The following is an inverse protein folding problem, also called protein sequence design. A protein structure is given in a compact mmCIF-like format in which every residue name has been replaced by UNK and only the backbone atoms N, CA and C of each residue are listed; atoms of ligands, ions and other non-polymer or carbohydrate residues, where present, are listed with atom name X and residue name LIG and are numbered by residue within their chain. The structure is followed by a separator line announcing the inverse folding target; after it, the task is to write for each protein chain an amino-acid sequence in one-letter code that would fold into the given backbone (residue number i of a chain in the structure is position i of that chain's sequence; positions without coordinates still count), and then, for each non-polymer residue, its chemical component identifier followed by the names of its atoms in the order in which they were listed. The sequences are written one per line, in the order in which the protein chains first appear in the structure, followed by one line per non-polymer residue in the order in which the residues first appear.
data_IF_286142974058
#
_entry.id   IF_286142974058
#
_cell.length_a   1.000
_cell.length_b   1.000
_cell.length_c   1.000
_cell.angle_alpha   90.00
_cell.angle_beta   90.00
_cell.angle_gamma   90.00
#
_symmetry.space_group_name_H-M   'P 1'
#
loop_
_entity.id
_entity.type
_entity.pdbx_description
1 polymer ?
#
# COMPACT_ATOMS: atom_id res chain seq x y z
N UNK A 1 13.64 46.28 14.29
CA UNK A 1 12.65 46.26 14.83
C UNK A 1 12.13 45.21 15.59
N UNK A 2 10.72 45.16 16.10
CA UNK A 2 9.84 44.17 16.69
C UNK A 2 9.32 43.66 16.25
N UNK A 3 8.81 42.56 16.42
CA UNK A 3 7.51 42.04 15.85
C UNK A 3 6.31 42.83 15.20
N UNK A 4 5.91 43.63 16.35
CA UNK A 4 4.42 44.38 15.99
C UNK A 4 5.10 45.65 15.87
N UNK A 5 6.18 46.14 15.18
CA UNK A 5 6.62 47.28 14.65
C UNK A 5 6.35 46.99 12.91
N UNK A 6 7.20 45.79 12.58
CA UNK A 6 6.91 45.39 11.52
C UNK A 6 5.77 45.37 11.10
N UNK A 7 5.00 44.51 11.68
CA UNK A 7 3.05 44.65 11.54
C UNK A 7 2.27 45.57 11.41
N UNK A 8 2.71 46.77 11.92
CA UNK A 8 2.48 47.59 12.09
C UNK A 8 2.62 48.81 10.37
N UNK A 9 4.07 48.94 10.44
CA UNK A 9 4.63 49.53 9.23
C UNK A 9 4.29 49.08 7.92
N UNK A 10 4.06 47.71 8.02
CA UNK A 10 4.14 46.93 6.28
C UNK A 10 2.62 46.99 6.69
N UNK A 11 1.50 46.67 7.55
CA UNK A 11 0.06 46.36 7.52
C UNK A 11 -0.29 48.30 7.12
N UNK A 12 -0.03 49.20 7.61
CA UNK A 12 0.15 50.43 7.26
C UNK A 12 0.15 50.59 5.63
N UNK A 13 1.39 50.25 5.18
CA UNK A 13 1.72 50.58 3.63
C UNK A 13 0.20 49.84 3.23
N UNK A 14 0.46 48.46 3.49
CA UNK A 14 -0.39 47.61 2.50
C UNK A 14 -2.31 48.07 2.50
N UNK A 15 -2.08 48.77 3.76
CA UNK A 15 -3.55 49.43 3.57
C UNK A 15 -3.69 50.14 2.60
N UNK A 16 -2.70 51.40 2.85
CA UNK A 16 -2.88 52.25 1.70
C UNK A 16 -3.09 52.13 0.76
N UNK A 17 -2.28 51.11 0.12
CA UNK A 17 -2.08 50.59 -1.18
C UNK A 17 -3.36 49.85 -1.33
N UNK A 18 -4.25 49.31 -0.60
CA UNK A 18 -5.19 48.89 -1.40
C UNK A 18 -6.63 49.24 -0.90
N UNK A 19 -5.99 50.63 -0.27
CA UNK A 19 -7.66 51.66 -0.35
C UNK A 19 -7.10 52.40 -1.09
N UNK A 20 -6.24 52.87 -2.30
CA UNK A 20 -6.26 53.33 -3.52
C UNK A 20 -7.00 52.38 -4.86
N UNK A 21 -7.15 51.25 -3.71
CA UNK A 21 -7.77 50.19 -5.24
C UNK A 21 -9.27 50.13 -5.00
N UNK A 22 -9.19 50.23 -3.56
CA UNK A 22 -10.81 49.83 -3.50
C UNK A 22 -10.74 49.63 -1.77
N UNK A 23 -12.04 50.86 -1.63
CA UNK A 23 -12.02 52.09 -0.79
C UNK A 23 -12.57 51.39 0.84
N UNK A 24 -13.05 50.20 0.68
CA UNK A 24 -13.57 49.41 2.08
C UNK A 24 -12.74 48.55 2.71
N UNK A 25 -11.69 47.93 1.82
CA UNK A 25 -10.59 47.44 2.57
C UNK A 25 -10.47 47.99 4.17
N UNK A 26 -10.43 47.38 4.88
CA UNK A 26 -10.24 47.09 6.36
C UNK A 26 -8.84 46.07 7.19
N UNK A 27 -8.84 46.24 7.96
CA UNK A 27 -7.96 45.16 8.71
C UNK A 27 -8.27 44.56 9.97
N UNK A 28 -8.77 43.08 9.99
CA UNK A 28 -9.60 42.10 10.42
C UNK A 28 -8.77 41.49 11.24
N UNK A 29 -8.35 41.84 12.36
CA UNK A 29 -7.21 40.86 13.39
C UNK A 29 -7.97 39.67 14.28
N UNK A 30 -9.59 39.58 13.90
CA UNK A 30 -10.29 38.54 14.26
C UNK A 30 -10.20 37.56 12.95
N UNK A 31 -11.49 38.24 12.29
CA UNK A 31 -11.65 36.60 11.16
C UNK A 31 -10.99 37.20 9.86
N UNK A 32 -9.93 37.65 9.41
CA UNK A 32 -9.54 38.33 8.17
C UNK A 32 -9.65 37.12 7.20
N UNK A 33 -10.43 38.04 5.66
CA UNK A 33 -9.98 37.15 4.47
C UNK A 33 -8.72 36.90 3.63
N UNK A 34 -8.03 37.73 4.14
CA UNK A 34 -6.40 37.46 3.47
C UNK A 34 -5.45 38.12 5.07
N UNK A 35 -4.65 36.66 5.06
CA UNK A 35 -3.37 36.74 6.12
C UNK A 35 -2.11 37.16 4.99
N UNK A 36 -1.59 38.50 5.59
CA UNK A 36 -0.33 38.43 4.88
C UNK A 36 0.61 37.82 5.63
N UNK A 37 1.47 37.29 5.73
CA UNK A 37 2.78 36.80 6.57
C UNK A 37 4.18 37.46 6.09
N UNK A 38 4.63 37.51 6.75
CA UNK A 38 6.32 38.01 6.70
C UNK A 38 7.41 37.49 7.72
N UNK A 39 8.27 36.52 7.15
CA UNK A 39 8.69 35.52 8.03
C UNK A 39 10.04 36.71 7.52
N UNK A 40 11.00 36.93 8.54
CA UNK A 40 12.41 37.57 8.70
C UNK A 40 13.19 36.08 8.69
N UNK A 41 14.37 36.08 7.90
CA UNK A 41 15.23 35.54 8.01
C UNK A 41 16.83 36.32 7.97
N UNK A 42 17.79 35.85 8.65
CA UNK A 42 19.03 36.51 7.80
C UNK A 42 19.19 36.33 6.67
N UNK A 43 19.14 37.99 6.37
CA UNK A 43 19.90 38.62 5.34
C UNK A 43 18.20 38.24 3.91
N UNK A 44 17.29 38.00 4.40
CA UNK A 44 16.42 37.73 3.61
C UNK A 44 15.07 38.09 4.10
N UNK A 45 13.63 38.25 4.12
CA UNK A 45 12.40 38.45 3.89
C UNK A 45 11.71 37.70 3.07
N UNK A 46 10.82 36.67 3.64
CA UNK A 46 9.73 36.12 2.93
C UNK A 46 8.54 36.82 3.38
N UNK A 47 7.54 37.07 1.81
CA UNK A 47 6.32 37.67 2.09
C UNK A 47 5.32 36.90 1.51
N UNK A 48 4.12 36.35 2.07
CA UNK A 48 3.29 35.63 1.35
C UNK A 48 1.66 35.58 1.73
N UNK A 49 0.64 35.65 1.15
CA UNK A 49 -0.72 35.91 1.61
C UNK A 49 -1.43 34.23 1.23
N UNK A 50 -0.73 33.54 0.63
CA UNK A 50 -1.08 32.12 0.27
C UNK A 50 -0.63 31.08 0.49
N UNK A 51 -0.75 29.88 1.34
CA UNK A 51 -0.27 28.89 2.01
C UNK A 51 -0.61 27.20 1.72
N UNK A 52 -0.32 26.53 0.37
CA UNK A 52 -0.69 25.49 0.47
C UNK A 52 -0.45 24.35 1.59
N UNK A 53 -1.31 23.66 1.96
CA UNK A 53 -0.97 22.51 2.54
C UNK A 53 -0.66 21.14 2.06
N UNK A 54 0.45 20.94 2.50
CA UNK A 54 0.98 19.28 2.20
C UNK A 54 0.32 18.62 2.72
N UNK A 55 0.36 17.36 2.49
CA UNK A 55 -0.06 15.96 2.74
C UNK A 55 0.68 15.87 4.49
N UNK A 56 1.42 16.68 5.11
CA UNK A 56 2.04 16.50 6.39
C UNK A 56 2.97 14.97 6.56
N UNK A 57 2.97 14.18 7.66
CA UNK A 57 3.65 13.34 7.74
C UNK A 57 5.23 13.30 7.90
N UNK A 58 5.79 12.34 7.68
CA UNK A 58 7.32 12.16 7.93
C UNK A 58 7.81 12.36 6.24
N UNK A 59 9.03 12.23 6.36
CA UNK A 59 9.71 12.48 5.14
C UNK A 59 9.94 11.01 4.38
N UNK A 60 9.54 10.71 2.95
CA UNK A 60 9.21 9.82 2.27
C UNK A 60 10.68 8.86 2.47
N UNK A 61 10.77 7.50 2.66
CA UNK A 61 11.18 6.66 2.78
C UNK A 61 12.32 6.48 4.00
N UNK A 62 12.10 7.52 5.10
CA UNK A 62 12.77 7.20 6.43
C UNK A 62 12.51 6.34 7.74
N UNK A 63 11.36 5.68 6.94
CA UNK A 63 11.29 4.71 8.36
C UNK A 63 11.28 3.33 8.21
N UNK A 64 12.25 2.65 6.75
CA UNK A 64 12.12 1.14 6.83
C UNK A 64 11.46 0.76 5.41
N UNK A 65 11.21 -0.30 5.34
CA UNK A 65 10.84 -1.16 3.70
C UNK A 65 9.47 -1.80 4.94
N UNK A 66 8.46 -2.05 4.02
CA UNK A 66 7.38 -2.87 4.39
C UNK A 66 7.46 -3.59 3.24
N UNK A 67 6.58 -4.76 2.63
CA UNK A 67 5.26 -5.24 1.85
C UNK A 67 4.15 -5.36 1.69
N UNK A 68 3.58 -4.42 1.19
CA UNK A 68 2.23 -4.05 1.20
C UNK A 68 1.37 -4.87 0.03
N UNK A 69 0.30 -5.84 0.74
CA UNK A 69 -0.90 -6.72 -0.36
C UNK A 69 -1.85 -5.71 -1.37
N UNK A 70 -1.20 -5.39 -2.44
CA UNK A 70 -2.89 -4.35 -2.95
C UNK A 70 -3.68 -5.50 -3.55
N UNK A 71 -4.76 -4.36 -3.42
CA UNK A 71 -5.54 -5.10 -4.26
C UNK A 71 -6.37 -4.35 -4.94
N UNK A 72 -7.34 -4.22 -5.84
CA UNK A 72 -7.85 -3.84 -6.58
C UNK A 72 -8.88 -2.74 -6.25
N UNK A 73 -9.13 -2.94 -5.03
CA UNK A 73 -10.50 -2.40 -3.89
C UNK A 73 -10.09 -1.18 -3.31
N UNK A 74 -10.66 -0.57 -2.56
CA UNK A 74 -10.56 1.28 -2.32
C UNK A 74 -9.52 0.97 -1.07
N UNK A 75 -9.24 -0.11 -0.19
CA UNK A 75 -8.82 0.17 1.52
C UNK A 75 -7.78 0.06 0.70
N UNK A 76 -6.80 -0.89 0.21
CA UNK A 76 -5.14 -1.13 -0.35
C UNK A 76 -4.44 0.02 -0.53
N UNK A 77 -5.04 1.30 -1.26
CA UNK A 77 -4.62 2.12 -1.63
C UNK A 77 -4.46 2.83 -0.21
N UNK A 78 -5.79 3.02 0.29
CA UNK A 78 -5.59 3.90 1.53
C UNK A 78 -4.60 3.56 2.30
N UNK A 79 -4.63 2.35 2.93
CA UNK A 79 -3.81 1.76 4.12
C UNK A 79 -2.25 1.51 3.26
N UNK A 80 -1.88 1.92 2.13
CA UNK A 80 -0.66 2.09 1.43
C UNK A 80 -0.70 3.68 2.09
N UNK A 81 -1.43 4.54 1.46
CA UNK A 81 -0.89 5.83 1.83
C UNK A 81 -0.52 6.37 2.91
N UNK A 82 -1.65 6.20 3.89
CA UNK A 82 -1.09 5.97 5.43
C UNK A 82 -0.07 5.95 5.89
N UNK A 83 0.80 4.37 5.03
CA UNK A 83 1.73 3.99 5.52
C UNK A 83 3.38 4.75 5.58
N UNK A 84 3.26 4.85 3.90
CA UNK A 84 3.98 6.24 3.03
C UNK A 84 3.91 7.50 4.01
N UNK A 85 2.89 8.36 4.65
CA UNK A 85 2.59 9.40 5.08
C UNK A 85 3.75 9.33 6.90
N UNK A 86 4.10 7.93 7.17
CA UNK A 86 5.28 7.51 8.00
C UNK A 86 6.21 7.16 8.23
N UNK A 87 6.49 7.74 6.77
CA UNK A 87 7.95 7.51 5.81
C UNK A 87 8.49 6.09 5.52
N UNK A 88 7.31 5.18 5.53
CA UNK A 88 7.25 3.71 5.67
C UNK A 88 7.64 3.74 4.03
N UNK A 89 8.49 3.26 3.23
CA UNK A 89 8.64 2.79 1.76
C UNK A 89 7.96 1.20 1.39
N UNK A 90 7.23 1.52 0.74
CA UNK A 90 6.16 0.13 0.57
C UNK A 90 6.82 -0.51 -0.60
N UNK A 91 7.19 -1.48 -0.82
CA UNK A 91 6.98 -2.37 -2.06
C UNK A 91 5.78 -3.06 -2.06
N UNK A 92 5.10 -3.41 -3.41
CA UNK A 92 3.80 -3.65 -3.46
C UNK A 92 3.98 -5.51 -4.08
N UNK A 93 2.96 -6.38 -3.82
CA UNK A 93 2.92 -7.40 -4.23
C UNK A 93 1.26 -7.06 -4.46
N UNK A 94 0.49 -7.73 -5.56
CA UNK A 94 -0.57 -8.24 -5.83
C UNK A 94 -0.35 -9.57 -6.70
N UNK A 95 -1.35 -10.07 -6.39
CA UNK A 95 -1.78 -11.59 -6.50
C UNK A 95 -3.21 -11.36 -7.82
N UNK A 96 -2.76 -12.04 -8.90
CA UNK A 96 -3.63 -11.62 -9.70
C UNK A 96 -4.07 -13.47 -9.97
N UNK A 97 -5.51 -13.66 -10.89
CA UNK A 97 -5.91 -14.26 -11.52
C UNK A 97 -6.18 -14.27 -12.98
N UNK A 98 -6.52 -15.55 -13.98
CA UNK A 98 -7.15 -15.58 -14.89
C UNK A 98 -8.11 -15.04 -14.71
N UNK A 99 -8.12 -13.71 -15.74
CA UNK A 99 -9.59 -12.81 -15.92
C UNK A 99 -10.30 -13.16 -16.80
N UNK A 100 -11.49 -13.11 -16.45
CA UNK A 100 -12.51 -13.00 -17.62
C UNK A 100 -12.65 -12.66 -18.80
N UNK A 101 -13.00 -12.69 -20.41
CA UNK A 101 -12.96 -11.86 -21.16
C UNK A 101 -14.34 -10.70 -21.35
N UNK A 102 -15.08 -10.54 -20.05
CA UNK A 102 -15.64 -8.96 -19.67
C UNK A 102 -15.09 -8.28 -18.91
N UNK A 103 -13.89 -8.96 -18.32
CA UNK A 103 -13.90 -7.83 -17.12
C UNK A 103 -12.10 -7.94 -17.45
N UNK A 104 -11.55 -6.43 -17.32
CA UNK A 104 -10.06 -6.17 -17.35
C UNK A 104 -8.89 -6.99 -16.39
N UNK A 105 -7.52 -7.24 -16.36
CA UNK A 105 -6.86 -8.05 -15.28
C UNK A 105 -6.89 -7.21 -13.94
N UNK A 106 -7.14 -7.40 -13.41
CA UNK A 106 -6.55 -7.18 -11.81
C UNK A 106 -5.27 -6.52 -11.86
N UNK A 107 -4.05 -7.09 -12.40
CA UNK A 107 -2.90 -6.71 -12.97
C UNK A 107 -2.87 -4.94 -13.48
N UNK A 108 -3.33 -4.90 -14.54
CA UNK A 108 -3.52 -3.52 -14.59
C UNK A 108 -4.27 -2.47 -13.64
N UNK A 109 -5.24 -2.67 -12.53
CA UNK A 109 -5.68 -1.78 -11.71
C UNK A 109 -4.53 -2.00 -10.93
N UNK A 110 -4.08 -2.91 -10.46
CA UNK A 110 -3.08 -2.40 -9.88
C UNK A 110 -1.88 -2.08 -10.12
N UNK A 111 -1.31 -1.99 -11.32
CA UNK A 111 -0.04 -1.06 -11.70
C UNK A 111 -0.37 0.33 -11.77
N UNK A 112 -1.83 0.35 -12.06
CA UNK A 112 -2.47 1.97 -12.35
C UNK A 112 -2.51 2.77 -10.56
N UNK A 113 -3.20 1.43 -9.95
CA UNK A 113 -2.67 1.98 -8.02
C UNK A 113 -1.45 2.56 -7.98
N UNK A 114 -0.53 1.72 -8.38
CA UNK A 114 0.96 2.00 -7.87
C UNK A 114 1.54 3.04 -8.82
N UNK A 115 0.85 3.14 -9.89
CA UNK A 115 1.55 4.67 -10.55
C UNK A 115 0.86 5.98 -9.78
N UNK A 116 -0.47 5.83 -9.47
CA UNK A 116 -0.83 6.82 -8.59
C UNK A 116 -0.11 7.52 -7.19
N UNK A 117 0.38 6.47 -6.51
CA UNK A 117 0.88 6.08 -5.15
C UNK A 117 2.41 6.18 -5.31
N UNK A 118 3.37 5.78 -6.88
CA UNK A 118 4.50 6.08 -6.38
C UNK A 118 5.01 8.14 -5.91
N UNK A 119 4.28 8.64 -6.58
CA UNK A 119 4.77 10.12 -6.09
C UNK A 119 5.03 10.41 -4.53
N UNK A 120 4.48 9.15 -3.96
CA UNK A 120 4.41 10.15 -2.28
C UNK A 120 5.51 8.99 -1.78
N UNK A 121 6.34 8.31 -2.27
CA UNK A 121 7.72 7.55 -2.01
C UNK A 121 8.69 7.60 -3.66
N UNK A 122 8.72 8.31 -4.19
CA UNK A 122 9.67 8.53 -5.51
C UNK A 122 9.55 7.52 -6.12
N UNK A 123 9.88 6.20 -5.69
CA UNK A 123 10.57 4.97 -6.12
C UNK A 123 8.94 3.77 -5.63
N UNK A 124 8.70 3.12 -6.52
CA UNK A 124 7.95 2.10 -6.06
C UNK A 124 8.37 0.68 -7.12
N UNK A 125 8.38 -0.54 -5.82
CA UNK A 125 8.08 -1.70 -7.25
C UNK A 125 6.92 -2.48 -6.47
N UNK A 126 6.14 -3.02 -8.41
CA UNK A 126 5.00 -3.86 -8.14
C UNK A 126 5.42 -5.59 -7.80
N UNK A 127 5.29 -6.21 -7.41
CA UNK A 127 5.50 -8.01 -7.69
C UNK A 127 3.96 -8.23 -8.29
N UNK A 128 3.79 -9.26 -9.57
CA UNK A 128 3.14 -9.35 -9.85
C UNK A 128 2.76 -11.21 -9.97
N UNK A 129 1.89 -11.58 -8.89
CA UNK A 129 1.95 -13.03 -8.66
C UNK A 129 0.76 -13.85 -8.87
N UNK A 130 0.85 -14.35 -10.37
CA UNK A 130 -0.39 -15.61 -10.41
C UNK A 130 -0.16 -16.65 -9.46
N UNK A 131 -1.62 -16.31 -9.19
CA UNK A 131 -2.69 -17.53 -8.26
C UNK A 131 -3.31 -18.21 -8.87
N UNK A 132 -3.69 -18.76 -9.93
CA UNK A 132 -4.36 -19.91 -9.99
C UNK A 132 -4.35 -21.04 -9.76
N UNK A 133 -2.84 -21.27 -10.24
CA UNK A 133 -3.13 -22.45 -9.81
C UNK A 133 -2.32 -22.88 -8.55
N UNK A 134 -2.18 -22.17 -7.33
CA UNK A 134 -2.44 -22.40 -5.98
C UNK A 134 -4.15 -22.59 -5.10
N UNK A 135 -4.78 -21.32 -6.13
CA UNK A 135 -6.27 -21.66 -5.82
C UNK A 135 -6.76 -22.76 -6.15
N UNK A 136 -6.29 -23.63 -7.46
CA UNK A 136 -6.87 -24.97 -7.55
C UNK A 136 -6.45 -26.11 -7.34
N UNK A 137 -5.51 -25.65 -6.79
CA UNK A 137 -4.73 -27.32 -5.45
C UNK A 137 -5.18 -26.54 -4.34
N UNK A 138 -5.98 -25.28 -3.72
CA UNK A 138 -6.35 -25.31 -2.82
C UNK A 138 -7.88 -25.77 -2.54
N UNK A 139 -8.80 -25.32 -3.41
CA UNK A 139 -10.07 -25.93 -4.05
C UNK A 139 -10.27 -27.10 -3.88
N UNK A 140 -8.75 -28.40 -4.55
CA UNK A 140 -9.11 -29.45 -4.54
C UNK A 140 -8.80 -30.22 -3.57
N UNK A 141 -8.41 -29.67 -2.28
CA UNK A 141 -7.71 -30.31 -1.16
C UNK A 141 -8.56 -29.81 0.07
N UNK A 142 -8.97 -28.37 0.08
CA UNK A 142 -9.53 -28.05 1.68
C UNK A 142 -11.27 -27.82 1.57
N UNK A 143 -11.67 -27.37 2.63
CA UNK A 143 -12.75 -27.47 3.29
C UNK A 143 -13.51 -25.66 2.39
N UNK A 144 -14.37 -26.12 1.44
CA UNK A 144 -14.84 -25.06 0.49
C UNK A 144 -15.26 -23.59 1.70
N UNK A 145 -16.07 -23.58 3.20
CA UNK A 145 -15.80 -22.85 3.99
C UNK A 145 -14.19 -22.01 4.07
N UNK A 146 -13.22 -22.35 4.33
CA UNK A 146 -11.93 -22.19 4.47
C UNK A 146 -10.98 -21.28 3.46
N UNK A 147 -11.56 -21.88 2.39
CA UNK A 147 -10.99 -21.33 1.11
C UNK A 147 -10.47 -19.71 1.41
N UNK A 148 -11.23 -19.26 1.60
CA UNK A 148 -10.66 -17.56 1.28
C UNK A 148 -9.56 -17.15 2.53
N UNK A 149 -9.89 -17.97 3.79
CA UNK A 149 -8.59 -18.11 4.81
C UNK A 149 -7.60 -18.44 4.32
N UNK A 150 -7.47 -19.71 3.59
CA UNK A 150 -6.58 -20.45 3.19
C UNK A 150 -5.26 -19.78 1.80
N UNK A 151 -6.20 -19.00 1.03
CA UNK A 151 -6.01 -17.87 -0.08
C UNK A 151 -4.83 -17.18 0.61
N UNK A 152 -5.87 -16.05 1.92
CA UNK A 152 -5.08 -15.03 2.29
C UNK A 152 -4.05 -15.83 3.29
N UNK A 153 -3.83 -16.78 3.93
CA UNK A 153 -2.26 -17.24 4.25
C UNK A 153 -1.40 -17.43 3.51
N UNK A 154 -1.68 -18.27 2.16
CA UNK A 154 -0.85 -18.34 1.47
C UNK A 154 -0.34 -17.44 0.40
N UNK A 155 -0.89 -16.09 -0.15
CA UNK A 155 -0.75 -14.69 -0.23
C UNK A 155 0.29 -14.21 1.09
N UNK A 156 0.15 -14.35 2.31
CA UNK A 156 0.64 -13.88 3.22
C UNK A 156 2.35 -14.19 3.69
N UNK A 157 1.89 -15.89 3.26
CA UNK A 157 3.36 -16.50 3.31
C UNK A 157 4.11 -16.38 1.78
N UNK A 158 3.68 -16.11 0.78
CA UNK A 158 4.73 -15.74 -0.43
C UNK A 158 5.46 -14.23 -0.15
N UNK A 159 3.94 -13.77 0.46
CA UNK A 159 4.24 -12.34 0.77
C UNK A 159 5.79 -12.07 1.66
N UNK A 160 5.43 -12.93 2.68
CA UNK A 160 6.94 -12.74 3.40
C UNK A 160 7.71 -13.47 2.87
N UNK A 161 8.36 -14.25 2.16
CA UNK A 161 9.79 -14.66 1.22
C UNK A 161 9.68 -13.38 0.09
N UNK A 162 8.69 -12.80 -0.04
CA UNK A 162 9.05 -11.28 -0.60
C UNK A 162 9.85 -10.75 0.51
N UNK A 163 9.68 -10.49 1.27
CA UNK A 163 9.76 -9.64 2.68
C UNK A 163 11.33 -9.80 3.29
N UNK A 164 11.34 -11.11 3.45
CA UNK A 164 12.80 -11.33 3.28
C UNK A 164 14.09 -10.96 2.10
N UNK A 165 13.26 -11.40 0.91
CA UNK A 165 14.35 -10.94 -0.16
C UNK A 165 14.33 -9.92 -0.36
N UNK A 166 13.32 -8.91 0.38
CA UNK A 166 13.91 -7.30 -0.29
C UNK A 166 14.02 -6.45 1.28
N UNK A 167 14.64 -7.39 2.56
CA UNK A 167 14.89 -7.18 3.46
C UNK A 167 13.79 -5.90 4.42
N UNK A 168 12.71 -6.08 3.87
CA UNK A 168 11.59 -5.40 4.67
C UNK A 168 11.38 -5.86 6.16
N UNK A 169 10.18 -5.36 6.87
CA UNK A 169 10.35 -5.37 8.14
C UNK A 169 8.88 -6.37 8.61
N UNK A 170 7.98 -6.98 7.57
CA UNK A 170 7.19 -6.93 7.61
C UNK A 170 5.78 -6.52 6.52
N UNK A 171 4.76 -6.91 6.51
CA UNK A 171 3.59 -7.33 5.49
C UNK A 171 2.78 -5.61 6.08
N UNK A 172 1.84 -5.40 4.98
CA UNK A 172 1.17 -4.11 4.96
C UNK A 172 -0.22 -4.52 4.31
N UNK A 173 -1.18 -4.70 4.78
CA UNK A 173 -3.03 -5.57 4.54
C UNK A 173 -3.91 -4.02 4.68
N UNK A 174 -4.80 -4.21 3.73
CA UNK A 174 -5.84 -2.84 3.55
C UNK A 174 -7.08 -3.90 4.48
N UNK A 175 -7.26 -4.53 5.37
CA UNK A 175 -7.87 -4.91 6.33
C UNK A 175 -8.46 -4.05 7.05
N UNK A 176 -9.50 -3.60 6.98
CA UNK A 176 -10.74 -2.68 8.09
C UNK A 176 -11.70 -4.02 9.32
N UNK A 177 -11.36 -3.55 10.84
CA UNK A 177 -11.64 -4.47 11.30
C UNK A 177 -12.97 -4.97 11.09
N UNK A 178 -13.79 -6.44 10.83
CA UNK A 178 -15.28 -6.98 11.11
C UNK A 178 -15.70 -6.22 9.82
N UNK A 179 -15.39 -5.43 8.77
CA UNK A 179 -16.24 -5.29 7.49
C UNK A 179 -16.27 -6.48 6.94
N UNK A 180 -15.57 -7.23 6.34
CA UNK A 180 -16.07 -8.69 5.63
C UNK A 180 -16.12 -10.09 6.56
N UNK A 181 -16.31 -11.15 6.26
CA UNK A 181 -16.29 -11.83 7.05
C UNK A 181 -14.87 -12.73 7.22
N UNK A 182 -13.85 -12.51 6.19
CA UNK A 182 -12.62 -12.93 6.43
C UNK A 182 -11.83 -11.84 7.42
N UNK A 183 -12.46 -10.84 7.85
CA UNK A 183 -11.56 -9.89 8.41
C UNK A 183 -12.25 -9.79 10.29
N UNK A 184 -12.99 -10.10 10.77
CA UNK A 184 -12.75 -10.88 11.87
C UNK A 184 -11.65 -10.66 12.69
N UNK A 185 -11.93 -10.61 14.12
CA UNK A 185 -10.21 -10.35 14.79
C UNK A 185 -10.15 -11.74 14.59
N UNK A 186 -10.85 -13.34 15.05
CA UNK A 186 -10.59 -14.52 14.87
C UNK A 186 -10.12 -14.68 13.77
N UNK A 187 -10.56 -14.06 12.56
CA UNK A 187 -9.84 -14.92 11.24
C UNK A 187 -8.52 -14.22 11.31
N UNK A 188 -8.39 -12.85 11.06
CA UNK A 188 -7.18 -12.58 11.02
C UNK A 188 -5.97 -12.79 12.14
N UNK A 189 -6.07 -13.56 13.22
CA UNK A 189 -5.56 -13.97 14.03
C UNK A 189 -5.11 -15.29 13.66
N UNK A 190 -6.11 -15.79 13.41
CA UNK A 190 -6.17 -17.48 12.47
C UNK A 190 -4.64 -17.46 11.12
N UNK A 191 -5.32 -15.85 10.02
CA UNK A 191 -4.79 -15.51 9.26
C UNK A 191 -3.15 -15.63 9.42
N UNK A 192 -2.78 -14.98 10.58
CA UNK A 192 -1.64 -14.18 11.14
C UNK A 192 -0.50 -15.24 11.71
N UNK A 193 -0.88 -16.24 12.00
CA UNK A 193 0.03 -17.53 12.80
C UNK A 193 0.77 -18.36 12.00
N UNK A 194 1.72 -18.24 12.66
CA UNK A 194 2.90 -18.83 11.63
C UNK A 194 3.46 -18.30 10.54
N UNK A 195 3.26 -16.66 10.42
CA UNK A 195 3.91 -15.45 9.29
C UNK A 195 5.05 -15.42 10.19
N UNK A 196 5.33 -15.52 10.90
CA UNK A 196 6.63 -14.89 11.89
C UNK A 196 7.46 -13.31 11.17
N UNK A 197 6.20 -12.26 10.93
CA UNK A 197 6.75 -10.83 10.39
C UNK A 197 5.70 -10.43 10.76
N UNK A 198 5.43 -8.91 11.23
CA UNK A 198 4.55 -8.26 11.67
C UNK A 198 3.16 -7.77 10.66
N UNK A 199 2.36 -7.45 10.72
CA UNK A 199 1.10 -7.59 9.93
C UNK A 199 0.53 -5.88 10.17
N UNK A 200 1.01 -5.10 9.54
CA UNK A 200 0.26 -3.87 9.93
C UNK A 200 -1.15 -3.43 9.44
N UNK A 201 -1.99 -2.78 9.76
CA UNK A 201 -3.25 -2.85 9.55
C UNK A 201 -4.08 -1.45 9.44
N UNK A 202 -3.07 -0.37 8.57
CA UNK A 202 -3.53 0.83 9.00
C UNK A 202 -5.18 1.25 9.28
N UNK A 203 -6.01 0.91 8.75
CA UNK A 203 -7.71 0.72 8.32
C UNK A 203 -8.40 -0.16 9.23
N UNK A 204 -7.76 -0.57 10.57
CA UNK A 204 -8.31 -1.42 11.58
C UNK A 204 -9.12 -0.82 12.42
N UNK A 205 -9.03 0.54 12.76
CA UNK A 205 -10.29 1.58 13.27
C UNK A 205 -11.18 2.33 11.87
N UNK A 206 -10.60 2.44 11.05
CA UNK A 206 -11.25 3.49 10.39
C UNK A 206 -12.99 2.75 9.62
N UNK A 207 -13.60 3.66 9.78
CA UNK A 207 -14.99 3.57 8.52
C UNK A 207 -15.46 3.37 6.84
N UNK A 208 -15.97 3.22 6.68
CA UNK A 208 -16.02 2.74 5.12
C UNK A 208 -15.73 4.34 4.61
N UNK A 209 -17.04 5.29 5.02
CA UNK A 209 -16.76 6.41 4.40
C UNK A 209 -15.60 7.25 4.69
N UNK A 210 -14.92 7.20 5.60
CA UNK A 210 -13.42 7.65 6.08
C UNK A 210 -12.49 7.32 4.98
N UNK A 211 -12.07 5.96 4.74
CA UNK A 211 -11.51 5.37 4.22
C UNK A 211 -12.21 5.91 2.14
N UNK A 212 -13.13 5.73 1.74
CA UNK A 212 -13.70 6.48 0.44
C UNK A 212 -13.21 7.77 0.59
N UNK A 213 -13.37 8.76 1.64
CA UNK A 213 -13.03 10.32 1.89
C UNK A 213 -11.46 9.84 1.17
N UNK A 214 -10.66 9.30 1.84
CA UNK A 214 -9.29 9.31 1.42
C UNK A 214 -9.19 8.80 0.15
N UNK A 215 -9.49 8.10 -0.33
CA UNK A 215 -9.18 7.55 -1.43
C UNK A 215 -9.67 8.25 -2.28
N UNK A 216 -10.50 8.94 -2.63
CA UNK A 216 -10.67 10.32 -3.35
C UNK A 216 -9.52 11.46 -3.54
N UNK A 217 -9.38 11.83 -1.97
CA UNK A 217 -8.12 12.71 -1.70
C UNK A 217 -6.76 12.11 -2.60
N UNK A 218 -6.59 10.71 -2.25
CA UNK A 218 -5.25 10.22 -3.15
C UNK A 218 -5.44 10.10 -4.14
N UNK A 219 -6.49 9.81 -5.18
CA UNK A 219 -7.32 9.97 -6.53
C UNK A 219 -6.77 8.33 -6.65
N UNK A 220 -6.81 7.40 -5.85
CA UNK A 220 -7.03 5.69 -5.81
C UNK A 220 -8.35 5.10 -6.19
N UNK A 221 -9.72 6.41 -5.77
CA UNK A 221 -10.97 6.04 -5.83
C UNK A 221 -11.20 5.40 -7.38
N UNK A 222 -11.11 6.68 -8.44
CA UNK A 222 -11.39 6.04 -9.85
C UNK A 222 -11.20 4.49 -9.98
N UNK A 223 -9.82 4.36 -9.92
CA UNK A 223 -9.58 3.17 -10.06
C UNK A 223 -10.03 1.82 -9.94
N UNK A 224 -10.51 2.29 -8.60
CA UNK A 224 -10.98 1.28 -8.12
C UNK A 224 -12.71 0.76 -7.96
N UNK A 225 -12.88 1.93 -8.38
CA UNK A 225 -14.23 2.10 -9.08
C UNK A 225 -14.71 0.92 -10.38
N UNK A 226 -13.59 0.74 -11.38
CA UNK A 226 -13.53 0.09 -12.75
C UNK A 226 -13.81 -1.32 -12.02
N UNK A 227 -14.57 -1.94 -13.36
CA UNK A 227 -14.80 -3.22 -13.02
C UNK A 227 -13.50 -4.23 -12.89
N UNK A 228 -13.48 -4.97 -12.47
CA UNK A 228 -12.06 -5.88 -12.27
C UNK A 228 -12.81 -7.49 -11.85
N UNK A 229 -11.93 -8.32 -11.90
CA UNK A 229 -12.18 -9.57 -11.64
C UNK A 229 -10.67 -9.87 -10.20
N UNK A 230 -10.89 -9.65 -9.03
CA UNK A 230 -9.79 -9.84 -8.25
C UNK A 230 -9.68 -11.80 -8.23
N UNK A 231 -8.44 -12.12 -7.61
CA UNK A 231 -8.04 -13.40 -7.64
C UNK A 231 -9.10 -14.52 -8.28
N UNK A 232 -9.89 -14.80 -9.13
CA UNK A 232 -11.18 -15.81 -9.70
C UNK A 232 -12.05 -15.77 -8.76
N UNK A 233 -13.48 -14.98 -9.17
CA UNK A 233 -14.11 -15.26 -8.32
C UNK A 233 -15.44 -16.67 -8.95
N UNK A 234 -14.76 -17.66 -9.50
CA UNK A 234 -15.27 -18.62 -9.70
C UNK A 234 -15.06 -19.90 -9.13
N UNK A 235 -14.73 -19.47 -7.70
CA UNK A 235 -14.07 -20.59 -6.68
C UNK A 235 -14.19 -19.70 -5.45
N UNK A 236 -14.77 -18.89 -5.29
CA UNK A 236 -15.62 -18.37 -3.82
C UNK A 236 -16.41 -19.13 -3.14
N UNK A 237 -16.38 -19.35 -1.54
CA UNK A 237 -17.28 -20.16 -1.60
C UNK A 237 -18.90 -19.57 -1.27
N UNK A 238 -19.64 -20.56 -1.41
CA UNK A 238 -21.31 -20.01 -0.92
C UNK A 238 -21.54 -19.81 0.39
N UNK A 239 -20.61 -19.93 1.43
CA UNK A 239 -20.31 -19.85 2.73
C UNK A 239 -19.39 -19.27 3.47
N UNK A 240 -18.47 -18.43 3.34
CA UNK A 240 -17.26 -18.07 3.77
C UNK A 240 -17.36 -18.57 5.17
N UNK A 241 -16.08 -18.52 6.31
CA UNK A 241 -16.20 -19.36 7.39
C UNK A 241 -15.92 -17.39 8.51
N UNK A 242 -17.20 -16.73 9.19
CA UNK A 242 -17.05 -15.59 9.81
C UNK A 242 -15.92 -15.82 11.35
N UNK A 243 -15.94 -17.16 11.68
CA UNK A 243 -15.24 -18.03 12.79
C UNK A 243 -14.13 -19.05 11.95
N UNK A 244 -13.44 -18.66 12.30
CA UNK A 244 -12.27 -20.42 12.11
C UNK A 244 -10.99 -19.99 13.57
N UNK A 245 -10.53 -20.99 14.08
CA UNK A 245 -9.18 -21.20 14.62
C UNK A 245 -8.17 -21.72 14.35
N UNK A 246 -7.23 -20.94 14.33
CA UNK A 246 -5.85 -21.28 13.85
C UNK A 246 -5.76 -22.62 13.56
N UNK A 247 -5.90 -23.35 14.47
CA UNK A 247 -5.90 -25.15 14.49
C UNK A 247 -6.55 -25.42 13.40
N UNK A 248 -7.86 -25.20 13.00
CA UNK A 248 -8.95 -25.26 11.79
C UNK A 248 -7.93 -25.10 10.88
N UNK A 249 -7.03 -23.92 10.64
CA UNK A 249 -6.49 -23.90 9.38
C UNK A 249 -5.18 -24.64 9.06
N UNK A 250 -4.78 -24.98 10.21
CA UNK A 250 -3.20 -25.71 9.94
C UNK A 250 -3.38 -27.17 9.42
N UNK A 251 -5.25 -27.77 10.48
CA UNK A 251 -6.01 -29.11 10.10
C UNK A 251 -5.62 -29.10 8.39
N UNK A 252 -6.35 -28.06 7.91
CA UNK A 252 -6.88 -28.02 6.62
C UNK A 252 -5.29 -27.78 5.54
N UNK A 253 -4.68 -27.48 6.15
CA UNK A 253 -2.97 -26.83 5.32
C UNK A 253 -2.31 -28.39 5.37
N UNK A 254 -2.41 -29.19 5.90
CA UNK A 254 -2.15 -30.70 5.96
C UNK A 254 -2.15 -31.62 5.01
N UNK A 255 -3.67 -31.06 4.10
CA UNK A 255 -3.39 -31.49 2.88
C UNK A 255 -2.47 -30.92 1.61
N UNK A 256 -2.28 -29.98 1.93
CA UNK A 256 -1.38 -29.09 1.11
C UNK A 256 0.50 -28.87 1.07
N UNK A 257 0.85 -29.45 -0.10
CA UNK A 257 2.33 -29.30 -0.15
C UNK A 257 2.81 -27.57 -0.12
N UNK A 258 2.33 -26.73 1.47
CA UNK A 258 2.44 -25.62 1.25
C UNK A 258 4.15 -24.38 1.08
N UNK A 259 5.15 -25.74 0.94
CA UNK A 259 6.49 -25.30 0.58
C UNK A 259 6.19 -25.68 -0.97
N UNK A 260 5.69 -26.11 -1.45
CA UNK A 260 5.64 -26.13 -2.99
C UNK A 260 4.81 -25.28 -3.18
N UNK A 261 3.78 -24.66 -2.92
CA UNK A 261 2.73 -23.41 -3.52
C UNK A 261 3.45 -22.47 -3.02
N UNK A 262 3.94 -22.04 -1.91
CA UNK A 262 5.12 -20.96 -2.03
C UNK A 262 6.04 -20.54 -3.01
N UNK A 263 6.39 -21.54 -3.77
CA UNK A 263 7.75 -21.79 -4.50
C UNK A 263 6.83 -21.41 -6.08
N UNK A 264 5.88 -21.76 -5.87
CA UNK A 264 5.45 -21.45 -7.33
C UNK A 264 4.76 -20.49 -7.60
N UNK A 265 4.42 -19.86 -6.25
CA UNK A 265 3.91 -18.28 -6.51
C UNK A 265 5.26 -17.79 -6.54
N UNK A 266 6.34 -17.70 -6.13
CA UNK A 266 7.91 -16.84 -6.12
C UNK A 266 8.17 -17.27 -7.78
N UNK A 267 8.30 -18.18 -8.41
CA UNK A 267 8.92 -18.90 -9.58
C UNK A 267 7.83 -17.89 -10.58
N UNK A 268 6.22 -18.20 -10.42
CA UNK A 268 5.87 -17.48 -11.67
C UNK A 268 5.66 -16.00 -11.26
N UNK A 269 6.52 -15.14 -9.85
CA UNK A 269 6.28 -13.99 -10.21
C UNK A 269 7.26 -12.80 -11.01
N UNK A 270 6.40 -11.65 -11.56
CA UNK A 270 6.82 -10.75 -12.51
C UNK A 270 7.71 -9.87 -11.57
N UNK A 271 7.67 -8.76 -12.00
CA UNK A 271 7.89 -7.37 -11.46
C UNK A 271 8.24 -6.30 -12.33
N UNK A 272 7.72 -4.88 -12.09
CA UNK A 272 7.59 -3.75 -12.47
C UNK A 272 7.92 -2.19 -11.33
N UNK A 273 9.48 -1.84 -11.92
CA UNK A 273 9.69 -0.70 -11.36
C UNK A 273 9.18 0.70 -11.65
N UNK A 274 9.11 1.87 -10.42
CA UNK A 274 8.27 2.76 -11.27
C UNK A 274 9.08 3.88 -10.46
N UNK A 275 9.40 4.70 -11.38
CA UNK A 275 9.79 5.94 -11.16
C UNK A 275 9.39 7.40 -11.22
N UNK A 276 9.02 8.24 -10.01
CA UNK A 276 8.55 9.12 -10.36
C UNK A 276 9.63 10.64 -10.62
N UNK A 277 9.37 11.54 -11.30
CA UNK A 277 10.80 12.51 -12.12
C UNK A 277 9.86 13.25 -12.93
N UNK A 278 10.19 14.50 -12.62
CA UNK A 278 10.06 15.80 -13.32
C UNK A 278 8.74 15.49 -13.69
N UNK A 279 7.19 14.92 -12.35
CA UNK A 279 5.89 14.63 -12.50
C UNK A 279 5.33 14.42 -12.98
N UNK A 280 5.83 12.94 -13.61
CA UNK A 280 6.11 11.45 -14.48
C UNK A 280 6.50 10.62 -14.08
N UNK A 281 5.37 8.98 -13.99
CA UNK A 281 5.66 8.44 -13.32
C UNK A 281 6.29 7.37 -15.09
N UNK A 282 7.60 6.82 -14.99
CA UNK A 282 8.50 6.07 -15.73
C UNK A 282 7.89 4.26 -15.30
N UNK A 283 7.66 3.85 -16.15
CA UNK A 283 7.89 2.47 -15.61
C UNK A 283 9.00 1.62 -16.21
N UNK A 284 9.18 0.58 -15.77
CA UNK A 284 10.57 -0.49 -15.92
C UNK A 284 10.59 -1.64 -15.85
N UNK A 285 10.35 -3.17 -16.71
CA UNK A 285 9.81 -4.18 -16.23
C UNK A 285 11.39 -4.77 -16.05
N UNK A 286 11.44 -5.92 -14.86
CA UNK A 286 12.33 -6.72 -14.36
C UNK A 286 12.50 -7.05 -13.37
N UNK A 287 12.79 -8.15 -12.79
CA UNK A 287 12.58 -8.66 -11.65
C UNK A 287 14.26 -8.45 -10.73
N UNK A 288 14.45 -7.99 -9.59
CA UNK A 288 15.79 -7.64 -9.35
C UNK A 288 16.55 -8.75 -9.73
N UNK A 289 18.09 -8.75 -9.73
CA UNK A 289 18.72 -9.98 -9.35
C UNK A 289 18.65 -10.68 -8.03
N UNK A 290 18.71 -9.47 -7.22
CA UNK A 290 18.59 -10.53 -5.14
C UNK A 290 17.30 -11.37 -5.62
N UNK A 291 16.42 -10.65 -5.99
CA UNK A 291 15.03 -11.54 -5.87
C UNK A 291 15.50 -12.84 -6.95
N UNK A 292 16.00 -13.14 -7.71
CA UNK A 292 16.15 -13.90 -8.73
C UNK A 292 17.28 -15.10 -8.30
N UNK A 293 18.28 -14.32 -7.72
CA UNK A 293 19.36 -15.22 -7.13
C UNK A 293 18.66 -15.98 -5.92
N UNK A 294 17.37 -15.81 -4.98
CA UNK A 294 16.64 -15.96 -3.68
C UNK A 294 15.88 -17.14 -4.77
N UNK A 295 15.06 -16.88 -5.09
CA UNK A 295 14.24 -17.76 -6.25
C UNK A 295 15.44 -19.20 -6.48
N UNK A 296 16.03 -18.96 -6.97
CA UNK A 296 17.05 -20.24 -7.73
C UNK A 296 17.67 -20.70 -6.09
N UNK A 297 18.19 -20.23 -5.46
CA UNK A 297 18.55 -20.79 -3.75
C UNK A 297 17.76 -21.32 -3.22
N UNK A 298 16.08 -21.27 -3.34
CA UNK A 298 15.14 -21.71 -2.53
C UNK A 298 15.13 -23.06 -3.75
N UNK A 299 14.71 -22.94 -5.08
CA UNK A 299 14.56 -24.13 -5.69
C UNK A 299 15.59 -25.01 -5.35
N UNK A 300 17.10 -24.86 -5.25
CA UNK A 300 17.78 -25.70 -5.24
C UNK A 300 17.87 -26.62 -4.01
N UNK A 301 17.72 -25.85 -2.71
CA UNK A 301 16.96 -26.44 -1.36
C UNK A 301 15.75 -26.91 -1.49
N UNK A 302 14.67 -27.43 -2.10
CA UNK A 302 13.71 -27.45 -2.16
C UNK A 302 14.21 -29.33 -2.89
N UNK A 303 15.11 -29.05 -4.19
CA UNK A 303 15.43 -30.43 -4.67
C UNK A 303 16.80 -31.61 -3.54
N UNK A 304 17.14 -30.82 -2.66
CA UNK A 304 18.03 -31.22 -1.83
C UNK A 304 19.16 -31.17 -2.44
N UNK A 305 19.85 -30.06 -2.89
CA UNK A 305 21.22 -30.04 -3.38
C UNK A 305 21.87 -28.96 -2.17
N UNK A 306 22.94 -29.49 -1.21
CA UNK A 306 23.48 -29.02 0.06
C UNK A 306 24.14 -27.33 -0.37
N UNK A 307 23.74 -26.47 0.66
CA UNK A 307 24.20 -25.38 0.88
C UNK A 307 25.62 -24.95 -0.12
N UNK A 308 25.19 -24.16 -1.23
CA UNK A 308 26.32 -22.92 -1.48
C UNK A 308 26.62 -21.54 -0.77
N UNK A 309 27.65 -21.14 -0.38
CA UNK A 309 28.27 -19.94 0.75
C UNK A 309 27.17 -19.29 0.15
N UNK A 310 26.17 -18.45 1.48
CA UNK A 310 25.47 -17.13 1.37
C UNK A 310 26.60 -16.20 0.90
N UNK A 311 26.34 -15.20 0.12
CA UNK A 311 26.93 -14.36 -0.49
C UNK A 311 27.47 -13.08 0.93
N UNK A 312 28.70 -13.24 1.44
CA UNK A 312 28.92 -12.63 2.30
C UNK A 312 29.12 -11.16 2.54
N UNK A 313 28.52 -10.40 3.18
CA UNK A 313 28.69 -8.85 3.12
C UNK A 313 28.48 -8.19 2.12
#
# INVERSE_FOLDING_TARGET
AGSMEIEREVGREILKTLRAIRSDVRVDLTEPEVTCQVEVVPGKVLVYAERAEGPGGLPAATGGRLVMLLSGGFDSGVAAYKMMRRGVHLIFVHFYGSASPSSGPSSAVAERMVRVLTPYQFTSRLYLIPFDSIQRQIVAAAPENLRVLLYRRMMARISREICRAERALGLVTGDSVSQVASQTLHNLASVDRGLDVPVYRPLAGDDKEEILRLARRVGTYEISCEPFEDCCPRFMPRSPAIFSSPEQLDRAEQALDVAALVTIGLEGAHAADFKYERGQVTRREGLPRRFEKFVAHRKAMARGAGDPPLPVR
#
